data_IF_773889473203
#
_entry.id   IF_773889473203
#
_cell.length_a   1.000
_cell.length_b   1.000
_cell.length_c   1.000
_cell.angle_alpha   90.00
_cell.angle_beta   90.00
_cell.angle_gamma   90.00
#
_symmetry.space_group_name_H-M   'P 1'
#
loop_
_entity.id
_entity.type
_entity.pdbx_description
1 polymer ?
#
# COMPACT_ATOMS: atom_id res chain seq x y z
N UNK A 1 -10.38 -20.58 15.79
CA UNK A 1 -10.09 -21.15 14.80
C UNK A 1 -10.42 -20.33 13.87
N UNK A 2 -11.45 -19.81 13.40
CA UNK A 2 -12.20 -19.30 12.07
C UNK A 2 -12.20 -17.35 12.98
N UNK A 3 -12.88 -17.60 14.22
CA UNK A 3 -13.07 -16.21 14.94
C UNK A 3 -11.62 -15.53 15.10
N UNK A 4 -10.42 -16.30 15.49
CA UNK A 4 -9.25 -15.36 15.44
C UNK A 4 -8.85 -14.91 14.31
N UNK A 5 -8.90 -15.44 13.35
CA UNK A 5 -8.53 -15.37 11.69
C UNK A 5 -9.48 -13.91 11.59
N UNK A 6 -10.53 -13.75 11.25
CA UNK A 6 -11.22 -12.80 11.37
C UNK A 6 -11.04 -11.46 12.33
N UNK A 7 -10.55 -11.59 13.66
CA UNK A 7 -10.04 -10.58 14.41
C UNK A 7 -8.64 -10.20 13.78
N UNK A 8 -7.90 -11.10 13.35
CA UNK A 8 -6.70 -10.53 12.96
C UNK A 8 -6.80 -10.02 12.01
N UNK A 9 -7.21 -10.41 10.33
CA UNK A 9 -7.90 -9.26 9.42
C UNK A 9 -8.41 -8.51 9.82
N UNK A 10 -9.05 -8.07 10.54
CA UNK A 10 -9.97 -6.63 11.08
C UNK A 10 -8.99 -5.74 11.42
N UNK A 11 -8.08 -6.22 11.76
CA UNK A 11 -6.92 -5.32 13.26
C UNK A 11 -5.98 -4.77 12.24
N UNK A 12 -5.58 -6.12 11.47
CA UNK A 12 -4.91 -5.22 10.49
C UNK A 12 -5.41 -4.64 9.15
N UNK A 13 -6.19 -4.68 8.33
CA UNK A 13 -7.21 -3.74 7.84
C UNK A 13 -7.52 -2.27 8.29
N UNK A 14 -7.13 -2.03 9.89
CA UNK A 14 -7.86 -1.38 10.10
C UNK A 14 -6.39 -0.50 10.35
N UNK A 15 -5.23 -1.31 11.14
CA UNK A 15 -4.05 -0.98 10.83
C UNK A 15 -3.40 -0.50 9.49
N UNK A 16 -3.39 -0.93 8.38
CA UNK A 16 -3.05 -0.77 6.82
C UNK A 16 -3.89 0.73 6.37
N UNK A 17 -5.07 0.79 6.86
CA UNK A 17 -5.30 2.07 6.43
C UNK A 17 -4.83 3.40 7.01
N UNK A 18 -4.63 2.97 8.41
CA UNK A 18 -3.50 4.52 9.00
C UNK A 18 -2.71 4.36 9.06
N UNK A 19 -1.73 3.66 8.63
CA UNK A 19 -0.65 3.40 8.13
C UNK A 19 -0.48 4.32 6.72
N UNK A 20 -1.33 4.11 5.82
CA UNK A 20 -1.64 4.56 4.50
C UNK A 20 -1.80 6.00 4.95
N UNK A 21 -2.90 6.37 5.45
CA UNK A 21 -3.21 7.79 6.03
C UNK A 21 -1.81 8.99 6.32
N UNK A 22 -1.22 7.76 7.60
CA UNK A 22 0.11 8.09 7.87
C UNK A 22 1.61 8.94 6.97
N UNK A 23 1.00 8.18 5.60
CA UNK A 23 1.91 8.25 4.37
C UNK A 23 3.47 7.16 4.93
N UNK A 24 3.34 5.66 5.50
CA UNK A 24 3.92 5.18 6.16
C UNK A 24 3.71 3.90 4.92
N UNK A 25 4.70 4.01 4.02
CA UNK A 25 4.41 3.54 2.87
C UNK A 25 5.16 1.80 3.06
N UNK A 26 6.38 2.23 3.89
CA UNK A 26 7.38 0.52 3.98
C UNK A 26 6.37 -0.83 5.25
N UNK A 27 5.99 0.06 5.71
CA UNK A 27 5.46 -0.75 6.77
C UNK A 27 3.80 -1.02 6.02
N UNK A 28 3.21 0.02 5.38
CA UNK A 28 1.87 -0.64 5.08
C UNK A 28 1.79 -1.72 3.85
N UNK A 29 3.35 -1.89 3.49
CA UNK A 29 3.84 -2.71 2.21
C UNK A 29 3.79 -3.59 2.59
N UNK A 30 4.59 -4.16 4.28
CA UNK A 30 4.66 -5.19 5.04
C UNK A 30 3.62 -5.97 5.91
N UNK A 31 2.61 -4.66 6.12
CA UNK A 31 1.42 -5.32 6.79
C UNK A 31 0.32 -5.47 5.70
N UNK A 32 0.36 -4.99 4.80
CA UNK A 32 -0.54 -5.91 3.53
C UNK A 32 -0.09 -7.45 3.01
N UNK A 33 1.42 -7.82 3.14
CA UNK A 33 1.62 -9.02 2.53
C UNK A 33 1.32 -9.87 3.74
N UNK A 34 1.13 -9.45 5.45
CA UNK A 34 1.05 -10.40 6.36
C UNK A 34 -0.44 -10.69 6.27
N UNK A 35 -1.09 -9.50 6.53
CA UNK A 35 -2.95 -9.31 6.01
C UNK A 35 -3.15 -10.63 5.20
N UNK A 36 -2.41 -10.39 3.69
CA UNK A 36 -2.83 -11.14 2.86
C UNK A 36 -2.48 -12.49 2.82
N UNK A 37 -1.85 -13.16 3.68
CA UNK A 37 -1.26 -14.68 4.10
C UNK A 37 -2.64 -15.06 5.51
N UNK A 38 -2.54 -14.00 6.49
CA UNK A 38 -4.14 -14.29 6.90
C UNK A 38 -5.99 -14.66 6.53
N UNK A 39 -6.00 -13.77 5.33
CA UNK A 39 -6.64 -14.36 4.10
C UNK A 39 -6.71 -15.42 3.39
N UNK A 40 -5.34 -15.98 3.23
CA UNK A 40 -5.29 -16.97 2.16
C UNK A 40 -5.52 -18.02 3.27
N UNK A 41 -5.21 -18.34 4.95
CA UNK A 41 -5.07 -19.10 5.83
C UNK A 41 -7.14 -19.28 6.10
N UNK A 42 -7.45 -18.21 6.06
CA UNK A 42 -8.94 -18.41 6.24
C UNK A 42 -9.24 -19.04 4.78
N UNK A 43 -8.79 -18.53 3.99
CA UNK A 43 -9.98 -19.64 2.36
C UNK A 43 -9.52 -20.93 2.62
N UNK A 44 -8.46 -21.21 3.16
CA UNK A 44 -8.09 -22.94 3.51
C UNK A 44 -9.01 -23.78 3.79
N UNK A 45 -10.09 -22.69 4.54
CA UNK A 45 -11.00 -23.66 5.71
C UNK A 45 -12.64 -22.77 4.48
N UNK A 46 -12.55 -23.07 3.41
CA UNK A 46 -13.78 -22.04 2.62
C UNK A 46 -15.12 -22.14 3.12
N UNK A 47 -15.43 -23.99 3.21
CA UNK A 47 -16.41 -24.35 3.58
C UNK A 47 -17.07 -23.61 4.76
N UNK A 48 -16.28 -23.63 6.09
CA UNK A 48 -16.33 -22.92 7.29
C UNK A 48 -16.35 -21.43 7.31
N UNK A 49 -15.42 -21.08 6.52
CA UNK A 49 -15.41 -19.61 6.52
C UNK A 49 -16.14 -18.93 5.71
N UNK A 50 -17.12 -19.46 4.62
CA UNK A 50 -18.07 -18.84 4.21
C UNK A 50 -19.59 -19.16 4.59
N UNK A 51 -19.25 -20.09 5.57
CA UNK A 51 -21.09 -20.23 6.11
C UNK A 51 -20.50 -19.23 7.81
N UNK A 52 -19.55 -18.41 7.94
CA UNK A 52 -19.32 -17.56 9.17
C UNK A 52 -19.50 -16.04 8.66
N UNK A 53 -21.05 -15.31 9.09
CA UNK A 53 -20.84 -14.11 8.87
C UNK A 53 -20.14 -13.33 9.18
N UNK A 54 -19.26 -13.54 10.29
CA UNK A 54 -18.25 -12.00 10.49
C UNK A 54 -17.45 -12.44 9.72
N UNK A 55 -16.98 -13.33 9.18
CA UNK A 55 -16.02 -13.73 8.07
C UNK A 55 -16.29 -12.88 6.84
N UNK A 56 -17.79 -13.01 6.69
CA UNK A 56 -17.93 -12.04 5.00
C UNK A 56 -18.20 -10.84 5.57
N UNK A 57 -18.68 -10.92 6.44
CA UNK A 57 -18.57 -8.75 6.83
C UNK A 57 -17.33 -8.58 6.53
N UNK A 58 -16.06 -9.16 7.64
CA UNK A 58 -14.66 -8.86 7.42
C UNK A 58 -14.11 -8.70 5.93
N UNK A 59 -14.35 -9.64 5.04
CA UNK A 59 -14.33 -9.63 3.58
C UNK A 59 -15.17 -8.53 3.12
N UNK A 60 -15.92 -7.98 3.29
CA UNK A 60 -16.43 -6.75 2.43
C UNK A 60 -16.00 -5.58 2.77
N UNK A 61 -15.55 -5.27 4.14
CA UNK A 61 -14.32 -4.39 4.36
C UNK A 61 -12.97 -4.45 3.60
N UNK A 62 -12.40 -5.83 3.64
CA UNK A 62 -11.09 -5.58 3.11
C UNK A 62 -11.23 -5.39 1.79
N UNK A 63 -12.56 -5.82 1.04
CA UNK A 63 -12.77 -5.38 -0.26
C UNK A 63 -12.92 -3.51 -0.44
N UNK A 64 -13.41 -2.97 0.26
CA UNK A 64 -14.29 -1.43 0.44
C UNK A 64 -12.67 -0.87 1.12
N UNK A 65 -11.92 -1.39 1.54
CA UNK A 65 -10.49 -1.25 2.36
C UNK A 65 -9.56 -0.72 0.90
N UNK A 66 -9.72 -1.96 0.26
CA UNK A 66 -8.10 -2.52 -1.02
C UNK A 66 -8.64 -1.47 -1.94
N UNK A 67 -10.28 -1.22 -2.20
CA UNK A 67 -10.56 -0.07 -3.32
C UNK A 67 -9.91 1.30 -2.81
N UNK A 68 -10.31 1.77 -1.59
CA UNK A 68 -9.47 3.15 -0.73
C UNK A 68 -8.19 3.00 -0.76
N UNK A 69 -7.30 2.10 -0.85
CA UNK A 69 -6.14 1.95 -0.73
C UNK A 69 -5.38 2.09 -2.08
N UNK A 70 -6.07 1.26 -2.99
CA UNK A 70 -6.19 1.30 -4.57
C UNK A 70 -6.12 2.66 -5.19
N UNK A 71 -6.82 3.77 -4.80
CA UNK A 71 -6.62 4.70 -5.23
C UNK A 71 -5.76 5.39 -4.94
N UNK A 72 -5.20 5.46 -3.50
CA UNK A 72 -4.52 6.74 -2.48
C UNK A 72 -3.00 6.07 -3.25
N UNK A 73 -2.85 4.63 -3.50
CA UNK A 73 -1.67 4.30 -3.95
C UNK A 73 -1.23 4.79 -5.37
N UNK A 74 -2.33 4.37 -6.31
CA UNK A 74 -2.19 5.28 -7.41
C UNK A 74 -1.96 6.65 -7.31
N UNK A 75 -2.60 7.59 -6.92
CA UNK A 75 -1.97 9.00 -6.17
C UNK A 75 -0.77 9.24 -6.07
N UNK A 76 -0.49 7.95 -5.08
CA UNK A 76 1.04 8.20 -4.74
C UNK A 76 1.97 7.99 -6.03
N UNK A 77 1.69 6.82 -6.44
CA UNK A 77 2.64 6.10 -7.32
C UNK A 77 3.25 7.72 -9.15
N UNK A 78 1.71 8.55 -9.14
CA UNK A 78 1.31 9.04 -9.63
C UNK A 78 2.85 10.76 -9.70
N UNK A 79 2.44 10.92 -8.04
CA UNK A 79 3.48 11.82 -7.67
C UNK A 79 4.89 11.70 -7.76
N UNK A 80 5.19 10.43 -7.16
CA UNK A 80 6.31 10.01 -7.50
C UNK A 80 7.05 9.83 -8.82
N UNK A 81 6.27 9.73 -9.66
CA UNK A 81 6.72 9.64 -11.02
C UNK A 81 7.10 11.73 -11.63
N UNK A 82 5.86 12.06 -10.99
CA UNK A 82 6.46 13.60 -11.25
C UNK A 82 7.80 14.28 -10.22
N UNK A 83 8.12 13.89 -9.35
CA UNK A 83 9.36 13.83 -8.57
C UNK A 83 10.20 13.44 -9.11
N UNK A 84 10.41 12.04 -9.51
CA UNK A 84 11.45 11.65 -10.60
C UNK A 84 11.56 12.55 -11.50
N UNK A 85 10.78 13.03 -12.60
CA UNK A 85 11.04 14.01 -13.40
C UNK A 85 11.62 15.33 -13.21
N UNK A 86 10.69 15.50 -12.40
CA UNK A 86 11.82 16.88 -11.78
C UNK A 86 13.06 16.65 -11.42
N UNK A 87 13.68 15.34 -10.50
CA UNK A 87 14.69 15.55 -10.06
C UNK A 87 15.51 15.26 -11.58
N UNK A 88 15.11 14.58 -12.62
CA UNK A 88 16.08 14.34 -14.02
C UNK A 88 16.51 15.83 -14.59
N UNK A 89 14.94 16.34 -14.34
CA UNK A 89 15.23 17.93 -15.25
C UNK A 89 16.70 18.72 -14.22
N UNK A 90 16.47 18.67 -12.79
CA UNK A 90 17.13 19.60 -11.61
C UNK A 90 18.57 18.54 -12.12
N UNK A 91 19.07 17.48 -12.27
CA UNK A 91 20.17 17.14 -12.82
C UNK A 91 20.55 17.39 -13.83
N UNK A 92 19.85 17.15 -15.12
CA UNK A 92 20.29 17.77 -16.15
C UNK A 92 20.55 19.32 -16.51
N UNK A 93 19.89 20.24 -15.48
CA UNK A 93 20.41 21.74 -15.48
C UNK A 93 21.64 21.99 -15.01
N UNK A 94 21.90 21.23 -14.05
CA UNK A 94 23.15 21.01 -12.77
C UNK A 94 24.51 20.72 -13.52
N UNK A 95 24.41 19.86 -14.93
CA UNK A 95 25.64 19.29 -15.32
C UNK A 95 25.29 20.49 -16.18
N UNK A 96 24.48 20.88 -16.89
CA UNK A 96 24.66 22.02 -17.86
C UNK A 96 25.34 23.35 -17.44
N UNK A 97 24.80 23.80 -15.83
CA UNK A 97 25.43 24.74 -15.37
C UNK A 97 27.54 24.66 -15.16
N UNK A 98 27.63 23.35 -14.63
CA UNK A 98 28.89 22.97 -14.58
C UNK A 98 29.77 22.83 -15.75
N UNK A 99 29.73 22.32 -16.89
CA UNK A 99 29.90 22.64 -18.52
C UNK A 99 30.34 23.77 -18.92
N UNK A 100 29.27 24.97 -18.86
CA UNK A 100 29.29 26.44 -19.33
C UNK A 100 30.48 26.96 -18.08
N UNK A 101 30.30 26.38 -17.04
CA UNK A 101 31.30 27.31 -16.05
C UNK A 101 32.99 26.84 -16.12
N UNK A 102 32.84 25.51 -17.05
CA UNK A 102 34.14 25.32 -17.14
C UNK A 102 34.97 25.02 -18.40
N UNK A 103 34.06 25.69 -19.43
CA UNK A 103 34.00 26.51 -20.77
C UNK A 103 34.41 27.72 -20.69
N UNK A 104 34.31 28.54 -19.64
CA UNK A 104 34.01 30.12 -19.37
C UNK A 104 35.62 30.73 -18.47
N UNK A 105 36.08 29.58 -17.75
CA UNK A 105 37.51 29.37 -17.25
C UNK A 105 39.02 29.15 -18.22
#
# INVERSE_FOLDING_TARGET
MISDLVEQIRAHTAQLEQLMEQERWSDALELSNARHVLIERAFENLEQSTRNPEFVSVMEQVQQSNARLGQQTEKRMRSLGDQVVDLRRTFAQTQAYQRVSDLTR
#
